data_IF_281359207467
#
_entry.id   IF_281359207467
#
_cell.length_a   1.000
_cell.length_b   1.000
_cell.length_c   1.000
_cell.angle_alpha   90.00
_cell.angle_beta   90.00
_cell.angle_gamma   90.00
#
_symmetry.space_group_name_H-M   'P 1'
#
loop_
_entity.id
_entity.type
_entity.pdbx_description
1 polymer ?
#
# COMPACT_ATOMS: atom_id res chain seq x y z
N UNK A 1 -3.21 -14.96 22.46
CA UNK A 1 -3.47 -14.17 21.23
C UNK A 1 -2.87 -14.33 19.98
N UNK A 2 -1.95 -15.12 19.79
CA UNK A 2 -1.61 -15.20 18.20
C UNK A 2 -2.88 -16.26 17.81
N UNK A 3 -3.44 -17.18 18.05
CA UNK A 3 -4.30 -17.88 17.55
C UNK A 3 -5.42 -17.01 17.11
N UNK A 4 -5.98 -15.79 18.46
CA UNK A 4 -6.95 -14.88 17.91
C UNK A 4 -7.23 -13.86 17.03
N UNK A 5 -5.90 -13.37 17.03
CA UNK A 5 -5.42 -12.49 16.19
C UNK A 5 -5.45 -13.06 14.68
N UNK A 6 -4.32 -14.20 14.75
CA UNK A 6 -3.81 -14.42 13.11
C UNK A 6 -4.94 -15.57 12.47
N UNK A 7 -4.67 -16.80 13.36
CA UNK A 7 -5.35 -17.87 13.15
C UNK A 7 -7.06 -17.74 12.68
N UNK A 8 -7.66 -16.80 12.95
CA UNK A 8 -8.76 -16.72 13.55
C UNK A 8 -9.08 -15.07 13.08
N UNK A 9 -8.06 -14.86 12.30
CA UNK A 9 -8.53 -13.31 11.56
C UNK A 9 -9.17 -12.05 12.33
N UNK A 10 -9.67 -12.35 13.56
CA UNK A 10 -9.23 -10.81 14.50
C UNK A 10 -8.71 -9.82 14.21
N UNK A 11 -7.69 -10.14 13.60
CA UNK A 11 -6.57 -9.21 13.75
C UNK A 11 -6.39 -8.14 14.41
N UNK A 12 -5.30 -7.24 14.77
CA UNK A 12 -5.15 -6.01 15.06
C UNK A 12 -6.24 -4.97 15.78
N UNK A 13 -7.32 -4.95 14.59
CA UNK A 13 -8.38 -4.70 14.73
C UNK A 13 -9.16 -5.06 16.36
N UNK A 14 -9.70 -6.55 15.88
CA UNK A 14 -10.27 -7.12 16.79
C UNK A 14 -9.99 -6.84 18.75
N UNK A 15 -8.28 -6.93 18.34
CA UNK A 15 -7.89 -6.62 20.03
C UNK A 15 -8.42 -5.50 20.17
N UNK A 16 -8.28 -4.00 19.56
CA UNK A 16 -8.87 -2.95 19.62
C UNK A 16 -9.87 -3.20 20.01
N UNK A 17 -11.12 -3.43 19.59
CA UNK A 17 -12.57 -3.59 19.60
C UNK A 17 -13.07 -4.30 20.82
N UNK A 18 -11.80 -5.22 21.72
CA UNK A 18 -12.06 -6.00 22.46
C UNK A 18 -11.69 -5.09 23.60
N UNK A 19 -11.38 -4.13 23.80
CA UNK A 19 -11.33 -3.13 24.71
C UNK A 19 -10.11 -2.60 25.20
N UNK A 20 -9.12 -3.38 24.35
CA UNK A 20 -7.34 -3.43 24.82
C UNK A 20 -6.93 -2.11 25.18
N UNK A 21 -6.27 -1.98 26.20
CA UNK A 21 -5.49 -0.64 26.62
C UNK A 21 -3.80 -0.89 26.66
N UNK A 22 -3.40 -1.68 26.28
CA UNK A 22 -1.60 -1.93 26.48
C UNK A 22 -1.81 -3.00 25.52
N UNK A 23 -0.37 -2.53 24.63
CA UNK A 23 0.36 -3.23 23.61
C UNK A 23 0.64 -4.77 24.29
N UNK A 24 0.47 -5.61 23.77
CA UNK A 24 1.03 -7.18 23.98
C UNK A 24 2.62 -7.50 23.66
N UNK A 25 2.73 -8.04 24.76
CA UNK A 25 4.47 -8.64 24.47
C UNK A 25 4.88 -8.79 22.73
N UNK A 26 4.06 -9.80 21.84
CA UNK A 26 4.06 -10.07 20.63
C UNK A 26 4.36 -8.88 19.75
N UNK A 27 4.32 -7.64 20.26
CA UNK A 27 3.71 -6.87 19.30
C UNK A 27 4.71 -5.72 19.43
N UNK A 28 5.62 -5.94 21.03
CA UNK A 28 6.67 -5.24 21.09
C UNK A 28 8.00 -4.69 20.49
N UNK A 29 8.05 -3.92 19.71
CA UNK A 29 9.13 -3.74 18.67
C UNK A 29 10.57 -4.06 19.58
N UNK A 30 11.54 -4.43 18.69
CA UNK A 30 12.67 -4.71 19.31
C UNK A 30 13.66 -3.02 19.52
N UNK A 31 13.88 -2.91 20.73
CA UNK A 31 15.29 -1.23 20.71
C UNK A 31 15.29 -1.14 19.17
N UNK A 32 16.17 -1.33 18.64
CA UNK A 32 16.59 -0.92 17.72
C UNK A 32 15.51 -0.53 16.21
N UNK A 33 14.02 -1.34 16.63
CA UNK A 33 13.23 -0.86 15.48
C UNK A 33 11.76 0.38 16.02
N UNK A 34 12.09 0.37 17.32
CA UNK A 34 11.18 0.93 17.88
C UNK A 34 11.54 2.84 17.18
N UNK A 35 10.33 3.33 16.61
CA UNK A 35 11.09 4.65 15.96
C UNK A 35 10.98 5.43 17.35
N UNK A 36 12.19 5.94 17.70
CA UNK A 36 12.23 7.11 19.33
C UNK A 36 11.43 8.05 18.29
N UNK A 37 10.27 9.09 19.02
CA UNK A 37 9.94 10.27 18.59
C UNK A 37 11.25 11.10 18.58
N UNK A 38 12.10 11.47 17.85
CA UNK A 38 12.81 12.52 18.17
C UNK A 38 12.22 13.28 17.53
N UNK A 39 12.89 15.24 17.80
CA UNK A 39 12.32 16.18 17.18
C UNK A 39 12.78 15.68 15.54
N UNK A 40 11.48 15.15 14.66
CA UNK A 40 11.93 14.91 13.20
C UNK A 40 12.35 16.48 12.91
N UNK A 41 13.75 16.48 12.44
CA UNK A 41 13.98 17.54 11.53
C UNK A 41 12.81 18.00 10.30
N UNK A 42 12.11 19.21 10.65
CA UNK A 42 10.98 19.13 9.52
C UNK A 42 12.59 19.65 8.58
N UNK A 43 12.61 18.39 7.88
CA UNK A 43 13.52 18.87 6.08
C UNK A 43 12.05 19.05 5.89
N UNK A 44 12.04 20.40 4.98
CA UNK A 44 11.23 20.33 3.76
C UNK A 44 10.65 19.71 3.25
N UNK A 45 9.64 18.94 3.39
CA UNK A 45 9.42 18.20 2.24
C UNK A 45 9.18 18.73 0.91
N UNK A 46 10.18 18.09 -0.16
CA UNK A 46 10.08 18.67 -1.40
C UNK A 46 8.78 18.90 -2.15
N UNK A 47 8.59 19.84 -2.68
CA UNK A 47 6.96 20.27 -3.49
C UNK A 47 6.84 19.08 -4.24
N UNK A 48 5.60 19.01 -4.30
CA UNK A 48 4.79 17.58 -5.43
C UNK A 48 5.23 17.73 -6.84
N UNK A 49 5.35 17.21 -7.78
CA UNK A 49 5.96 16.99 -8.97
C UNK A 49 4.36 16.91 -9.48
N UNK A 50 4.20 18.77 -10.10
CA UNK A 50 2.38 18.52 -11.03
C UNK A 50 2.79 17.52 -12.60
N UNK A 51 1.75 16.60 -12.62
CA UNK A 51 2.05 15.71 -13.52
C UNK A 51 1.35 15.91 -15.03
N UNK A 52 0.55 17.20 -14.41
CA UNK A 52 -0.58 17.99 -16.01
C UNK A 52 0.44 18.72 -16.42
N UNK A 53 1.77 18.92 -16.09
CA UNK A 53 2.45 19.66 -17.57
C UNK A 53 3.18 18.68 -17.93
N UNK A 54 3.47 17.45 -17.37
CA UNK A 54 4.95 16.41 -18.40
C UNK A 54 4.55 16.54 -20.01
N UNK A 55 3.34 16.51 -20.32
CA UNK A 55 2.68 15.98 -21.56
C UNK A 55 2.57 17.71 -21.89
N UNK A 56 3.24 18.70 -21.44
CA UNK A 56 3.26 20.28 -22.14
C UNK A 56 4.69 20.99 -22.20
N UNK A 57 4.89 21.85 -22.77
CA UNK A 57 5.60 22.77 -23.02
C UNK A 57 6.89 22.41 -21.91
N UNK A 58 6.34 22.28 -20.51
CA UNK A 58 7.52 22.05 -19.43
C UNK A 58 7.44 20.63 -19.10
N UNK A 59 7.33 19.56 -19.84
CA UNK A 59 7.50 18.46 -20.04
C UNK A 59 9.21 17.87 -19.39
N UNK A 60 10.41 18.71 -19.83
CA UNK A 60 11.86 18.43 -19.56
C UNK A 60 11.93 18.81 -18.19
N UNK A 61 11.09 19.87 -17.91
CA UNK A 61 11.38 20.00 -16.69
C UNK A 61 10.75 19.41 -15.19
N UNK A 62 9.92 18.63 -15.97
CA UNK A 62 8.87 17.79 -14.91
C UNK A 62 9.67 16.35 -15.05
N UNK A 63 10.02 16.02 -16.28
CA UNK A 63 10.70 15.01 -16.09
C UNK A 63 12.02 15.00 -15.51
N UNK A 64 12.61 16.13 -15.17
CA UNK A 64 13.99 16.61 -14.72
C UNK A 64 13.84 16.36 -12.85
N UNK A 65 12.74 16.58 -12.75
CA UNK A 65 12.35 16.60 -11.23
C UNK A 65 11.92 15.24 -10.67
N UNK A 66 11.17 14.30 -11.47
CA UNK A 66 10.93 13.02 -11.89
C UNK A 66 12.10 12.42 -11.05
N UNK A 67 13.15 12.04 -12.44
CA UNK A 67 14.42 12.02 -12.27
C UNK A 67 15.49 12.36 -11.51
N UNK A 68 15.88 13.35 -11.22
CA UNK A 68 16.59 13.54 -9.80
C UNK A 68 15.67 13.67 -8.32
N UNK A 69 14.74 13.40 -8.12
CA UNK A 69 13.92 12.68 -6.82
C UNK A 69 14.05 10.76 -6.30
N UNK A 70 14.00 10.31 -7.78
CA UNK A 70 14.12 9.15 -8.10
C UNK A 70 15.46 8.87 -8.31
N UNK A 71 16.59 9.35 -8.12
CA UNK A 71 18.36 9.48 -7.67
C UNK A 71 18.57 9.76 -6.44
N UNK A 72 18.27 10.39 -5.82
CA UNK A 72 18.58 11.13 -4.45
C UNK A 72 17.58 10.88 -3.51
N UNK A 73 16.31 10.31 -3.33
CA UNK A 73 15.74 10.21 -2.35
C UNK A 73 15.04 8.68 -2.51
N UNK A 74 14.77 8.29 -3.93
CA UNK A 74 13.52 7.23 -4.17
C UNK A 74 12.40 7.52 -4.04
N UNK A 75 12.02 8.56 -3.86
CA UNK A 75 10.59 8.79 -3.32
C UNK A 75 10.41 10.32 -3.37
N UNK A 76 8.33 10.76 -3.93
CA UNK A 76 8.52 11.62 -4.19
C UNK A 76 6.64 11.72 -4.52
N UNK A 77 5.88 12.95 -4.16
CA UNK A 77 4.92 13.10 -4.34
C UNK A 77 4.65 13.83 -5.48
N UNK A 78 3.28 13.44 -6.34
CA UNK A 78 2.73 13.51 -7.85
C UNK A 78 1.79 14.43 -7.23
N UNK A 79 0.55 15.54 -8.07
CA UNK A 79 -0.37 16.03 -7.89
C UNK A 79 -0.82 16.27 -9.55
N UNK A 80 -2.02 16.65 -9.44
CA UNK A 80 -2.98 16.34 -10.83
C UNK A 80 -2.21 15.59 -11.73
N UNK A 81 -2.72 14.01 -11.16
CA UNK A 81 -1.99 12.74 -11.64
C UNK A 81 -2.88 12.31 -12.54
N UNK A 82 -3.93 13.03 -12.83
CA UNK A 82 -5.55 12.57 -13.85
C UNK A 82 -6.20 11.43 -13.04
N UNK A 83 -6.07 11.05 -12.05
CA UNK A 83 -6.63 9.87 -11.25
C UNK A 83 -8.03 11.20 -10.39
N UNK A 84 -9.05 10.49 -10.35
CA UNK A 84 -10.25 11.36 -9.69
C UNK A 84 -9.78 11.34 -8.34
N UNK A 85 -9.93 12.36 -7.70
CA UNK A 85 -10.68 12.55 -6.14
C UNK A 85 -12.03 11.83 -5.41
N UNK A 86 -12.69 11.74 -6.02
CA UNK A 86 -13.75 11.23 -5.82
C UNK A 86 -13.49 9.47 -5.76
N UNK A 87 -12.51 9.02 -6.69
CA UNK A 87 -12.23 7.67 -6.99
C UNK A 87 -11.40 7.67 -5.91
N UNK A 88 -10.33 8.47 -5.46
CA UNK A 88 -9.14 8.22 -4.17
C UNK A 88 -10.12 8.35 -2.77
N UNK A 89 -10.98 8.72 -2.76
CA UNK A 89 -11.97 9.18 -1.42
C UNK A 89 -12.83 7.90 -1.16
N UNK A 90 -13.27 7.14 -2.64
CA UNK A 90 -14.06 6.18 -2.63
C UNK A 90 -13.32 5.16 -2.06
N UNK A 91 -11.90 4.54 -2.41
CA UNK A 91 -10.90 3.84 -2.82
C UNK A 91 -10.97 3.55 -0.91
N UNK A 92 -10.66 4.78 -0.35
CA UNK A 92 -10.45 5.26 1.29
C UNK A 92 -11.46 4.65 1.88
N UNK A 93 -13.05 5.04 2.12
CA UNK A 93 -13.66 4.38 2.25
C UNK A 93 -14.37 3.00 2.24
N UNK A 94 -13.95 2.37 1.37
CA UNK A 94 -14.32 0.63 0.60
C UNK A 94 -12.84 -0.19 1.34
N UNK A 95 -11.99 0.70 1.66
CA UNK A 95 -11.13 0.06 2.52
C UNK A 95 -11.25 -0.01 4.22
N UNK A 96 -12.33 1.22 4.65
CA UNK A 96 -12.43 1.08 5.53
C UNK A 96 -13.64 0.45 6.29
N UNK A 97 -14.63 -0.60 5.09
CA UNK A 97 -15.93 -0.94 4.66
C UNK A 97 -15.63 -2.11 4.81
N UNK A 98 -14.50 -2.36 4.34
CA UNK A 98 -13.78 -3.97 4.01
C UNK A 98 -13.62 -4.31 5.90
N UNK A 99 -12.55 -3.22 6.29
CA UNK A 99 -12.00 -3.96 7.81
C UNK A 99 -13.14 -3.38 8.31
N UNK A 100 -14.02 -2.81 9.01
CA UNK A 100 -15.49 -2.94 9.40
C UNK A 100 -16.50 -4.07 9.42
N UNK A 101 -15.96 -5.40 8.72
CA UNK A 101 -17.02 -6.37 8.41
C UNK A 101 -16.38 -7.11 9.91
N UNK A 102 -17.39 -7.86 10.49
CA UNK A 102 -17.32 -9.24 11.22
C UNK A 102 -16.09 -9.71 10.78
N UNK A 103 -15.32 -10.48 11.60
CA UNK A 103 -14.10 -11.17 11.86
C UNK A 103 -14.44 -12.48 10.92
N UNK A 104 -15.38 -13.36 10.90
CA UNK A 104 -16.00 -14.55 9.71
C UNK A 104 -15.52 -13.36 8.35
N UNK A 105 -16.13 -12.37 8.13
CA UNK A 105 -16.59 -12.01 7.06
C UNK A 105 -15.09 -11.95 5.82
N UNK A 106 -14.19 -11.75 7.34
CA UNK A 106 -12.51 -10.83 6.92
C UNK A 106 -11.79 -12.61 6.40
N UNK A 107 -11.97 -13.51 7.49
CA UNK A 107 -11.32 -14.53 7.68
C UNK A 107 -11.13 -15.53 6.35
N UNK A 108 -12.41 -15.73 5.64
CA UNK A 108 -12.54 -15.91 4.66
C UNK A 108 -11.67 -16.15 3.64
N UNK A 109 -10.93 -15.09 3.65
CA UNK A 109 -9.20 -14.89 3.18
C UNK A 109 -8.33 -14.70 3.60
N UNK A 110 -8.19 -15.89 4.38
CA UNK A 110 -6.75 -15.98 5.20
C UNK A 110 -6.32 -16.85 4.44
N UNK A 111 -4.48 -16.62 4.18
CA UNK A 111 -3.89 -17.57 2.87
C UNK A 111 -4.21 -18.98 3.02
N UNK A 112 -4.49 -19.99 4.13
CA UNK A 112 -5.02 -21.52 4.06
C UNK A 112 -6.46 -21.73 3.60
N UNK A 113 -7.23 -20.65 3.51
CA UNK A 113 -8.76 -20.74 3.11
C UNK A 113 -9.12 -20.36 2.03
N UNK A 114 -8.55 -18.83 1.87
CA UNK A 114 -8.53 -18.07 0.75
C UNK A 114 -9.01 -18.76 -0.62
N UNK A 115 -10.58 -18.11 -1.33
CA UNK A 115 -10.46 -18.87 -2.49
C UNK A 115 -10.09 -18.80 -3.65
N UNK A 116 -8.94 -17.79 -3.82
CA UNK A 116 -8.42 -17.48 -4.75
C UNK A 116 -6.89 -17.68 -3.76
N UNK A 117 -5.77 -18.02 -4.64
CA UNK A 117 -4.25 -17.85 -3.66
C UNK A 117 -3.91 -16.26 -4.28
N UNK A 118 -4.88 -15.47 -5.14
CA UNK A 118 -4.67 -14.33 -5.18
C UNK A 118 -4.66 -13.37 -4.35
N UNK A 119 -5.62 -13.43 -3.45
CA UNK A 119 -6.16 -12.45 -2.44
C UNK A 119 -5.81 -13.18 -0.98
N UNK A 120 -5.46 -12.38 -0.43
CA UNK A 120 -5.14 -12.60 1.51
C UNK A 120 -5.31 -11.65 2.20
N UNK A 121 -6.08 -12.31 3.13
CA UNK A 121 -6.22 -11.31 4.25
C UNK A 121 -5.04 -11.62 5.61
N UNK A 122 -5.22 -11.25 6.26
CA UNK A 122 -3.96 -11.31 7.17
C UNK A 122 -3.16 -9.75 8.10
N UNK A 123 -2.82 -10.44 9.49
CA UNK A 123 -2.58 -9.50 10.04
C UNK A 123 -0.44 -9.26 9.71
N UNK A 124 0.16 -8.70 9.78
CA UNK A 124 1.33 -8.09 9.71
C UNK A 124 2.06 -9.10 8.71
N UNK A 125 3.26 -8.97 8.45
CA UNK A 125 3.93 -9.63 6.69
C UNK A 125 3.72 -11.21 6.79
N UNK A 126 4.76 -11.52 7.69
CA UNK A 126 4.76 -13.33 8.06
C UNK A 126 4.63 -13.20 9.84
N UNK A 127 3.91 -13.11 10.29
CA UNK A 127 4.01 -13.53 12.22
C UNK A 127 4.57 -14.48 12.49
N UNK A 128 4.42 -15.96 11.55
CA UNK A 128 5.18 -16.90 11.97
C UNK A 128 7.05 -16.62 12.20
N UNK A 129 7.02 -15.77 11.47
CA UNK A 129 9.09 -16.19 11.34
C UNK A 129 9.69 -14.52 11.93
N UNK A 130 8.12 -13.66 12.32
CA UNK A 130 8.71 -12.15 12.75
C UNK A 130 9.06 -12.59 14.40
N UNK A 131 10.35 -11.63 14.49
CA UNK A 131 10.42 -11.11 15.94
C UNK A 131 9.34 -10.30 16.90
N UNK A 132 9.03 -9.52 16.33
CA UNK A 132 7.49 -9.09 16.76
C UNK A 132 6.93 -8.56 15.82
N UNK A 133 5.44 -8.90 16.18
CA UNK A 133 4.33 -8.77 14.98
C UNK A 133 4.13 -7.33 14.61
N UNK A 134 3.85 -6.66 13.64
CA UNK A 134 3.27 -5.64 13.09
C UNK A 134 2.18 -5.15 13.63
N UNK A 135 1.72 -3.71 13.73
CA UNK A 135 0.69 -3.21 14.02
C UNK A 135 -0.67 -2.95 13.05
N UNK A 136 -0.83 -3.87 12.30
CA UNK A 136 -1.27 -3.61 11.05
C UNK A 136 -2.25 -4.84 10.47
N UNK A 137 -3.27 -4.72 9.58
CA UNK A 137 -4.00 -5.12 9.04
C UNK A 137 -3.99 -5.48 7.73
N UNK A 138 -4.13 -6.16 7.24
CA UNK A 138 -3.81 -5.76 5.51
C UNK A 138 -4.96 -7.17 4.86
N UNK A 139 -5.66 -5.95 3.59
CA UNK A 139 -5.55 -7.45 2.43
C UNK A 139 -5.07 -6.79 1.10
N UNK A 140 -4.41 -7.78 0.46
CA UNK A 140 -3.49 -8.11 -0.30
C UNK A 140 -4.02 -8.67 -1.78
N UNK A 141 -4.89 -7.96 -2.61
CA UNK A 141 -5.12 -8.25 -3.89
C UNK A 141 -4.32 -8.11 -5.15
N UNK A 142 -3.87 -9.65 -5.41
CA UNK A 142 -3.34 -9.53 -6.96
C UNK A 142 -3.66 -9.43 -7.85
N UNK A 143 -3.53 -8.89 -8.82
CA UNK A 143 -4.23 -8.50 -10.57
C UNK A 143 -3.62 -9.70 -11.24
N UNK A 144 -4.26 -10.59 -12.09
CA UNK A 144 -3.84 -10.85 -13.28
C UNK A 144 -4.63 -10.63 -14.88
N UNK A 145 -5.95 -10.65 -14.25
CA UNK A 145 -7.08 -10.10 -15.13
C UNK A 145 -8.27 -9.81 -14.37
N UNK A 146 -9.30 -8.92 -15.00
CA UNK A 146 -10.63 -8.41 -14.70
C UNK A 146 -11.44 -9.56 -13.90
N UNK A 147 -11.68 -10.92 -14.80
CA UNK A 147 -12.22 -11.83 -14.62
C UNK A 147 -12.59 -12.56 -12.88
N UNK A 148 -10.89 -12.30 -12.91
CA UNK A 148 -10.04 -12.79 -11.73
C UNK A 148 -10.66 -12.18 -9.97
N UNK A 149 -10.45 -10.77 -11.01
CA UNK A 149 -10.27 -9.48 -9.84
C UNK A 149 -12.10 -9.96 -9.40
N UNK A 150 -12.87 -9.38 -10.34
CA UNK A 150 -14.39 -9.58 -10.05
C UNK A 150 -14.97 -10.52 -9.48
N UNK A 151 -14.52 -11.84 -9.58
CA UNK A 151 -14.86 -13.18 -8.71
C UNK A 151 -13.95 -13.35 -7.41
N UNK A 152 -12.99 -13.38 -6.95
CA UNK A 152 -12.33 -13.14 -5.99
C UNK A 152 -12.17 -11.79 -5.12
N UNK A 153 -12.31 -10.95 -5.78
CA UNK A 153 -11.74 -9.46 -4.80
C UNK A 153 -13.00 -9.60 -3.83
N UNK A 154 -12.55 -8.91 -2.56
CA UNK A 154 -13.40 -8.69 -1.27
C UNK A 154 -14.63 -7.74 -2.23
N UNK A 155 -15.71 -7.98 -1.88
CA UNK A 155 -17.28 -7.10 -2.32
C UNK A 155 -17.41 -5.38 -2.04
N UNK A 156 -17.09 -5.51 -0.77
CA UNK A 156 -16.75 -4.42 -0.17
C UNK A 156 -15.89 -3.24 -1.18
N UNK A 157 -14.64 -3.61 -1.41
CA UNK A 157 -13.85 -2.69 -2.25
C UNK A 157 -13.39 -3.01 -3.45
N UNK A 158 -13.54 -4.58 -3.96
CA UNK A 158 -13.79 -4.85 -5.54
C UNK A 158 -13.61 -3.72 -6.80
N UNK A 159 -14.96 -3.48 -6.80
CA UNK A 159 -15.55 -2.53 -8.30
C UNK A 159 -14.40 -1.27 -8.14
N UNK A 160 -14.11 -0.79 -7.16
CA UNK A 160 -13.36 0.45 -6.60
C UNK A 160 -12.21 0.63 -6.50
N UNK A 161 -11.51 -1.19 -6.03
CA UNK A 161 -10.17 -1.13 -6.23
C UNK A 161 -9.52 -1.63 -8.13
N UNK A 162 -10.44 -1.79 -8.65
CA UNK A 162 -10.32 -2.17 -9.77
C UNK A 162 -10.29 -0.79 -10.58
N UNK A 163 -11.15 -0.29 -10.30
CA UNK A 163 -11.33 1.14 -11.41
C UNK A 163 -9.96 2.39 -10.66
N UNK A 164 -9.29 1.81 -9.22
CA UNK A 164 -8.64 2.95 -9.43
C UNK A 164 -7.05 2.29 -9.38
N UNK A 165 -7.04 0.48 -9.69
CA UNK A 165 -5.97 0.08 -10.16
C UNK A 165 -5.99 0.83 -11.84
N UNK A 166 -6.82 0.79 -12.71
CA UNK A 166 -7.05 0.59 -14.19
C UNK A 166 -6.75 2.50 -14.33
N UNK A 167 -7.26 3.39 -13.67
CA UNK A 167 -7.40 4.30 -13.72
C UNK A 167 -5.71 4.91 -13.56
N UNK A 168 -4.94 4.80 -12.51
CA UNK A 168 -4.03 4.79 -11.92
C UNK A 168 -2.79 4.24 -13.03
N UNK A 169 -2.92 2.92 -13.75
CA UNK A 169 -2.05 2.84 -14.69
C UNK A 169 -1.39 3.63 -15.78
N UNK A 170 -2.23 4.47 -16.55
CA UNK A 170 -1.86 5.76 -16.96
C UNK A 170 -0.76 6.49 -16.88
N UNK A 171 -0.85 6.85 -15.03
CA UNK A 171 -0.20 7.84 -14.45
C UNK A 171 1.28 7.18 -14.89
N UNK A 172 1.41 5.62 -13.71
CA UNK A 172 2.41 4.98 -14.12
C UNK A 172 3.66 5.05 -14.72
N UNK A 173 2.78 4.48 -16.25
CA UNK A 173 3.20 4.46 -17.55
C UNK A 173 4.19 5.73 -17.64
N UNK A 174 2.94 6.51 -18.01
CA UNK A 174 4.01 8.00 -18.32
C UNK A 174 5.39 8.19 -17.03
N UNK A 175 5.49 8.34 -15.29
CA UNK A 175 6.29 7.94 -14.59
C UNK A 175 7.93 7.00 -15.49
N UNK A 176 7.12 5.46 -15.48
CA UNK A 176 7.96 5.04 -16.13
C UNK A 176 8.65 5.44 -17.24
N UNK A 177 8.12 5.75 -18.25
CA UNK A 177 8.53 6.25 -19.54
C UNK A 177 10.11 7.39 -19.23
N UNK A 178 9.47 8.50 -18.78
CA UNK A 178 10.67 9.34 -18.17
C UNK A 178 11.89 8.90 -17.31
N UNK A 179 11.64 7.39 -16.43
CA UNK A 179 12.91 7.46 -16.12
C UNK A 179 13.60 6.16 -16.47
N UNK A 180 12.57 5.34 -17.67
CA UNK A 180 13.66 4.55 -19.09
C UNK A 180 14.36 5.37 -20.03
N UNK A 181 13.49 6.56 -20.31
CA UNK A 181 14.52 6.98 -21.46
C UNK A 181 15.44 8.20 -20.54
N UNK A 182 15.69 8.42 -19.13
CA UNK A 182 16.66 8.85 -18.95
C UNK A 182 17.92 8.24 -18.42
N UNK A 183 17.77 6.71 -18.47
CA UNK A 183 18.73 5.46 -18.82
C UNK A 183 19.20 4.90 -20.08
N UNK A 184 18.53 5.82 -20.97
CA UNK A 184 18.82 5.53 -23.07
C UNK A 184 17.69 4.85 -23.17
N UNK A 185 16.98 4.13 -22.15
CA UNK A 185 16.01 2.82 -22.88
C UNK A 185 14.88 3.83 -23.36
N UNK A 186 14.29 3.80 -24.76
CA UNK A 186 13.26 3.87 -25.17
C UNK A 186 11.93 2.18 -24.99
N UNK A 187 10.95 2.78 -24.09
CA UNK A 187 10.04 1.56 -23.93
C UNK A 187 9.14 1.54 -25.53
N UNK A 188 9.52 0.25 -26.12
CA UNK A 188 8.01 -0.26 -26.69
C UNK A 188 6.99 -0.49 -25.79
N UNK A 189 5.53 -0.54 -26.33
CA UNK A 189 4.11 -1.30 -25.47
C UNK A 189 4.39 -2.53 -25.05
N UNK A 190 4.87 -3.61 -25.63
CA UNK A 190 5.17 -4.65 -25.18
C UNK A 190 6.20 -5.17 -23.90
N UNK A 191 7.69 -4.34 -24.09
CA UNK A 191 8.21 -4.15 -22.75
C UNK A 191 7.66 -3.44 -21.73
N UNK A 192 7.08 -2.22 -22.19
CA UNK A 192 6.20 -1.72 -21.15
C UNK A 192 5.28 -2.51 -19.79
N UNK A 193 4.60 -3.35 -20.56
CA UNK A 193 3.81 -4.46 -20.42
C UNK A 193 4.07 -5.10 -19.85
N UNK A 194 5.72 -5.65 -19.82
CA UNK A 194 6.31 -6.76 -19.44
C UNK A 194 6.82 -6.23 -17.75
N UNK A 195 7.68 -4.77 -17.91
CA UNK A 195 7.47 -4.29 -16.69
C UNK A 195 6.54 -4.13 -16.13
N UNK A 196 5.22 -3.65 -16.14
CA UNK A 196 4.33 -3.55 -15.43
C UNK A 196 3.74 -4.97 -14.63
N UNK A 197 3.93 -5.96 -16.16
CA UNK A 197 3.01 -7.47 -15.83
C UNK A 197 2.61 -7.75 -14.52
N UNK A 198 3.12 -7.76 -13.20
CA UNK A 198 2.41 -7.86 -12.11
C UNK A 198 1.96 -6.91 -11.14
N UNK A 199 0.73 -6.44 -10.51
CA UNK A 199 -0.02 -5.86 -10.27
C UNK A 199 -0.41 -6.18 -8.92
N UNK A 200 -0.43 -5.21 -8.11
CA UNK A 200 -0.93 -5.60 -6.95
C UNK A 200 -1.71 -4.56 -5.90
N UNK A 201 -2.87 -4.49 -5.49
CA UNK A 201 -3.79 -3.75 -4.41
C UNK A 201 -3.15 -4.11 -3.13
N UNK A 202 -3.22 -3.58 -2.10
CA UNK A 202 -2.66 -3.73 -0.63
C UNK A 202 -3.58 -2.83 -0.20
N UNK A 203 -4.68 -2.94 0.76
CA UNK A 203 -5.06 -2.42 1.69
C UNK A 203 -4.51 -1.98 3.09
N UNK A 204 -4.11 -1.21 3.32
CA UNK A 204 -3.44 -1.42 4.67
C UNK A 204 -4.65 -0.80 5.82
N UNK A 205 -4.90 -1.48 7.11
CA UNK A 205 -5.46 -0.81 8.62
C UNK A 205 -4.67 -0.60 9.41
N UNK A 206 -4.37 0.73 10.15
CA UNK A 206 -3.34 0.82 11.49
C UNK A 206 -4.65 1.04 12.34
N UNK A 207 -5.26 0.18 13.28
CA UNK A 207 -6.09 0.66 13.94
C UNK A 207 -5.20 1.14 15.52
N UNK A 208 -6.15 2.41 15.98
CA UNK A 208 -5.41 2.92 16.81
C UNK A 208 -4.75 2.23 17.95
N UNK A 209 -3.05 2.81 18.24
CA UNK A 209 -2.43 2.35 19.32
C UNK A 209 -2.38 2.46 20.61
N UNK A 210 -2.65 1.87 21.77
CA UNK A 210 -2.69 2.09 22.94
C UNK A 210 -1.02 2.21 23.87
N UNK A 211 0.04 2.06 22.88
CA UNK A 211 1.57 2.57 23.25
C UNK A 211 1.94 2.57 21.80
N UNK A 212 2.44 3.53 20.68
CA UNK A 212 2.82 3.29 19.86
C UNK A 212 4.06 3.86 19.89
N UNK A 213 4.55 4.31 20.52
CA UNK A 213 6.06 3.78 20.99
C UNK A 213 6.36 2.54 21.08
N UNK A 214 5.74 1.47 21.60
CA UNK A 214 6.55 0.52 21.58
C UNK A 214 6.33 -0.89 20.21
N UNK A 215 5.51 -0.22 19.84
CA UNK A 215 5.06 -0.71 18.31
C UNK A 215 5.63 -0.19 17.19
N UNK A 216 5.74 -0.70 15.51
CA UNK A 216 5.35 -0.15 14.64
C UNK A 216 4.32 -0.94 13.14
N UNK A 217 3.45 0.29 12.29
CA UNK A 217 2.35 -0.53 11.66
C UNK A 217 3.18 -1.05 10.78
N UNK A 218 4.64 -0.64 9.90
CA UNK A 218 5.75 -1.60 9.21
C UNK A 218 7.13 -1.42 9.51
N UNK A 219 7.97 -2.74 9.60
CA UNK A 219 9.07 -3.00 9.84
C UNK A 219 10.17 -1.78 8.65
N UNK A 220 11.48 -1.87 8.36
CA UNK A 220 12.19 -1.29 7.96
C UNK A 220 12.56 -2.25 6.82
N UNK A 221 11.93 -1.36 5.40
CA UNK A 221 12.28 -2.92 4.11
C UNK A 221 12.47 -1.71 3.40
N UNK A 222 12.78 -2.40 2.24
CA UNK A 222 12.32 -1.91 0.87
C UNK A 222 11.66 -2.73 0.06
N UNK A 223 10.64 -1.77 -0.58
CA UNK A 223 9.81 -2.38 -1.53
C UNK A 223 10.54 -3.15 -2.66
N UNK A 224 9.74 -4.42 -3.14
CA UNK A 224 9.81 -5.49 -3.87
C UNK A 224 8.77 -4.99 -4.77
N UNK A 225 9.91 -4.56 -6.58
CA UNK A 225 9.21 -4.01 -7.25
C UNK A 225 10.24 -2.80 -7.76
N UNK A 226 8.92 -2.85 -9.25
CA UNK A 226 9.84 -1.41 -9.99
C UNK A 226 8.97 -0.23 -9.40
N UNK A 227 7.82 0.00 -8.82
CA UNK A 227 7.63 1.37 -8.94
C UNK A 227 6.06 1.49 -7.49
N UNK A 228 6.41 1.67 -6.24
CA UNK A 228 4.84 1.69 -5.52
C UNK A 228 3.99 2.89 -5.65
N UNK A 229 3.06 3.09 -5.42
CA UNK A 229 2.00 4.16 -5.79
C UNK A 229 1.33 4.15 -4.46
N UNK A 230 1.29 5.05 -3.63
CA UNK A 230 0.73 5.19 -2.03
C UNK A 230 -0.14 6.12 -1.96
N UNK A 231 -1.20 5.60 -1.65
CA UNK A 231 -2.14 6.44 -1.13
C UNK A 231 -2.79 6.65 0.26
N UNK A 232 -2.43 7.45 0.67
CA UNK A 232 -2.51 7.38 2.55
C UNK A 232 -3.86 7.99 2.70
N UNK A 233 -4.65 8.09 4.00
CA UNK A 233 -5.50 8.66 4.68
C UNK A 233 -4.80 10.02 5.43
N UNK A 234 -5.33 11.46 5.00
CA UNK A 234 -4.67 12.21 5.77
C UNK A 234 -4.82 12.83 7.24
#
# INVERSE_FOLDING_TARGET
LFNFVVKQGNGVKGLIDSGMSCVPQPFVQPLSERIATPNALTREASQPIDLSQLDGPNHKEVAKQIVEAAETLGFFQVVNHGVSVELLELLKASAHEFFAQAPEKKAIYLKEVSPSKLVKYGTSFVPEKEKAIEWKDYVSMLYTNDSEALQHWPQPCRDVALEFLKSSMEMVKRVVEVLMENVGVRLEEERMNGLMGTKMVNMNYYPTCPSPELTIGVGRHSDMGMLTVLLQDG
#
